data_IF_992582699399
#
_entry.id   IF_992582699399
#
_cell.length_a   1.000
_cell.length_b   1.000
_cell.length_c   1.000
_cell.angle_alpha   90.00
_cell.angle_beta   90.00
_cell.angle_gamma   90.00
#
_symmetry.space_group_name_H-M   'P 1'
#
loop_
_entity.id
_entity.type
_entity.pdbx_description
1 polymer ?
#
# COMPACT_ATOMS: atom_id res chain seq x y z
N UNK A 1 21.29 13.24 -3.97
CA UNK A 1 20.05 13.87 -4.83
C UNK A 1 20.56 14.74 -5.12
N UNK A 2 20.78 15.73 -5.37
CA UNK A 2 21.31 16.93 -6.25
C UNK A 2 23.01 16.41 -6.93
N UNK A 3 23.71 15.40 -6.39
CA UNK A 3 24.79 15.25 -6.99
C UNK A 3 24.67 13.98 -8.03
N UNK A 4 23.68 12.69 -7.97
CA UNK A 4 22.60 11.72 -8.49
C UNK A 4 22.58 12.70 -10.22
N UNK A 5 21.72 13.98 -9.42
CA UNK A 5 20.86 14.67 -11.09
C UNK A 5 22.00 14.96 -11.75
N UNK A 6 23.34 15.41 -10.89
CA UNK A 6 24.45 16.06 -11.79
C UNK A 6 24.89 15.03 -12.46
N UNK A 7 25.02 14.14 -12.26
CA UNK A 7 25.91 12.86 -13.07
C UNK A 7 25.16 12.47 -14.39
N UNK A 8 24.22 12.95 -14.74
CA UNK A 8 23.41 13.13 -15.76
C UNK A 8 23.59 14.15 -16.83
N UNK A 9 24.58 14.84 -16.41
CA UNK A 9 25.11 15.90 -17.24
C UNK A 9 23.67 17.13 -17.83
N UNK A 10 24.78 18.23 -18.62
CA UNK A 10 23.90 19.37 -19.16
C UNK A 10 23.15 18.84 -20.35
N UNK A 11 22.02 18.64 -19.84
CA UNK A 11 21.08 17.86 -20.81
C UNK A 11 20.04 16.88 -20.34
N UNK A 12 20.29 16.43 -18.82
CA UNK A 12 19.45 15.79 -18.13
C UNK A 12 17.48 16.50 -18.32
N UNK A 13 16.70 16.11 -19.38
CA UNK A 13 15.41 16.17 -19.10
C UNK A 13 14.63 15.45 -17.76
N UNK A 14 13.93 16.23 -16.88
CA UNK A 14 13.15 15.26 -15.61
C UNK A 14 12.13 14.24 -16.58
N UNK A 15 11.99 13.77 -16.35
CA UNK A 15 10.57 12.33 -16.69
C UNK A 15 9.63 13.28 -16.81
N UNK A 16 8.64 13.08 -17.19
CA UNK A 16 7.33 14.05 -17.25
C UNK A 16 6.67 13.00 -15.75
N UNK A 17 5.18 13.60 -15.69
CA UNK A 17 4.62 12.92 -14.66
C UNK A 17 3.86 11.42 -15.17
N UNK A 18 3.22 11.32 -16.07
CA UNK A 18 3.15 10.04 -17.38
C UNK A 18 4.55 9.09 -17.35
N UNK A 19 5.39 9.59 -17.81
CA UNK A 19 6.65 8.61 -17.75
C UNK A 19 7.04 7.84 -16.68
N UNK A 20 6.82 8.46 -14.96
CA UNK A 20 6.82 7.97 -14.36
C UNK A 20 5.85 7.73 -14.04
N UNK A 21 4.64 7.74 -13.72
CA UNK A 21 3.28 7.29 -13.03
C UNK A 21 3.35 5.94 -13.96
N UNK A 22 3.31 5.44 -15.17
CA UNK A 22 3.00 4.47 -15.89
C UNK A 22 3.20 3.25 -15.31
N UNK A 23 5.12 3.27 -15.63
CA UNK A 23 5.70 1.94 -15.38
C UNK A 23 5.82 1.82 -13.46
N UNK A 24 5.50 3.02 -12.53
CA UNK A 24 5.60 2.71 -11.55
C UNK A 24 3.92 1.53 -11.10
N UNK A 25 2.59 2.37 -11.55
CA UNK A 25 1.61 1.68 -11.67
C UNK A 25 1.30 -0.21 -11.90
N UNK A 26 2.41 -0.01 -13.24
CA UNK A 26 2.36 -1.54 -14.09
C UNK A 26 3.06 -2.43 -12.75
N UNK A 27 4.32 -1.82 -12.16
CA UNK A 27 5.29 -2.59 -11.40
C UNK A 27 4.34 -2.87 -9.80
N UNK A 28 3.50 -2.00 -9.41
CA UNK A 28 2.80 -1.76 -8.48
C UNK A 28 1.39 -3.15 -8.91
N UNK A 29 0.85 -3.16 -9.90
CA UNK A 29 -0.05 -4.20 -10.56
C UNK A 29 0.40 -5.55 -10.65
N UNK A 30 1.62 -5.90 -11.01
CA UNK A 30 2.33 -7.26 -10.95
C UNK A 30 2.70 -7.91 -9.72
N UNK A 31 3.03 -6.74 -8.66
CA UNK A 31 3.35 -6.91 -7.26
C UNK A 31 1.60 -7.25 -6.58
N UNK A 32 1.11 -6.41 -6.84
CA UNK A 32 -0.23 -7.36 -6.87
C UNK A 32 -0.98 -8.66 -7.00
N UNK A 33 -0.36 -9.71 -8.38
CA UNK A 33 -1.15 -10.32 -8.45
C UNK A 33 0.07 -11.60 -8.02
N UNK A 34 0.66 -11.47 -6.86
CA UNK A 34 1.65 -11.96 -6.29
C UNK A 34 1.06 -12.19 -4.71
N UNK A 35 0.13 -11.54 -4.58
CA UNK A 35 -0.55 -11.39 -3.21
C UNK A 35 -1.87 -12.71 -3.24
N UNK A 36 -1.94 -13.73 -4.02
CA UNK A 36 -2.54 -14.87 -4.16
C UNK A 36 -1.62 -15.77 -3.37
N UNK A 37 -0.57 -15.85 -3.33
CA UNK A 37 0.81 -16.65 -2.62
C UNK A 37 0.42 -16.38 -1.15
N UNK A 38 0.26 -14.80 -0.62
CA UNK A 38 0.13 -14.60 0.62
C UNK A 38 -1.30 -14.68 1.02
N UNK A 39 -2.22 -14.60 0.01
CA UNK A 39 -3.64 -15.23 0.51
C UNK A 39 -3.43 -16.28 1.11
N UNK A 40 -3.00 -17.39 0.50
CA UNK A 40 -3.14 -18.86 0.42
C UNK A 40 -2.33 -19.31 1.68
N UNK A 41 -1.13 -18.58 2.30
CA UNK A 41 -0.71 -18.68 3.04
C UNK A 41 -0.80 -18.06 4.20
N UNK A 42 -1.66 -17.37 4.66
CA UNK A 42 -2.78 -16.67 5.73
C UNK A 42 -3.44 -17.82 6.04
N UNK A 43 -4.62 -18.46 4.68
CA UNK A 43 -5.42 -19.33 4.94
C UNK A 43 -4.45 -20.79 5.83
N UNK A 44 -3.55 -20.97 5.74
CA UNK A 44 -2.88 -21.98 6.11
C UNK A 44 -2.05 -21.44 7.41
N UNK A 45 -1.65 -20.58 7.65
CA UNK A 45 -0.33 -20.24 8.65
C UNK A 45 -1.29 -19.14 9.36
N UNK A 46 -2.10 -18.86 8.91
CA UNK A 46 -2.29 -17.03 9.57
C UNK A 46 -1.77 -15.95 9.19
N UNK A 47 -1.67 -14.72 9.67
CA UNK A 47 -1.16 -13.92 9.16
C UNK A 47 -1.10 -13.11 10.38
N UNK A 48 -0.16 -11.78 10.27
CA UNK A 48 0.20 -10.65 11.44
C UNK A 48 -0.43 -9.58 10.54
N UNK A 49 -1.72 -8.72 11.07
CA UNK A 49 -1.94 -7.40 10.63
C UNK A 49 -1.60 -6.66 11.55
N UNK A 50 -1.13 -5.29 11.04
CA UNK A 50 -0.51 -4.51 11.64
C UNK A 50 -1.40 -3.54 10.87
N UNK A 51 -1.67 -2.62 11.84
CA UNK A 51 -2.30 -1.12 11.43
C UNK A 51 -1.86 0.09 12.36
N UNK A 52 -1.78 0.94 11.03
CA UNK A 52 -1.29 2.45 12.04
C UNK A 52 -2.45 3.56 10.98
N UNK A 53 -2.68 4.63 12.22
CA UNK A 53 -3.40 5.73 11.72
C UNK A 53 -2.86 6.65 11.46
N UNK A 54 -2.67 7.54 10.93
CA UNK A 54 -2.34 9.02 10.59
C UNK A 54 -3.33 10.34 10.07
N UNK A 55 -3.42 11.20 11.16
CA UNK A 55 -4.40 12.09 10.90
C UNK A 55 -3.71 13.68 10.36
N UNK A 56 -4.34 14.07 9.54
CA UNK A 56 -3.79 15.38 8.80
C UNK A 56 -4.59 16.33 9.74
N UNK A 57 -3.70 17.69 9.41
CA UNK A 57 -3.99 18.83 10.22
C UNK A 57 -5.81 19.56 10.01
N UNK A 58 -6.14 18.71 9.07
CA UNK A 58 -7.67 19.03 8.41
C UNK A 58 -8.82 18.25 8.35
N UNK A 59 -8.26 17.11 9.47
CA UNK A 59 -8.83 16.20 10.20
C UNK A 59 -9.29 15.13 9.47
N UNK A 60 -8.22 14.63 8.35
CA UNK A 60 -8.60 13.50 7.46
C UNK A 60 -8.00 12.15 7.79
N UNK A 61 -8.00 10.70 7.85
CA UNK A 61 -7.81 10.12 8.50
C UNK A 61 -6.79 9.16 7.46
N UNK A 62 -5.76 8.68 7.63
CA UNK A 62 -5.36 7.88 6.52
C UNK A 62 -5.09 6.54 7.48
N UNK A 63 -5.67 5.47 6.85
CA UNK A 63 -4.97 4.11 7.52
C UNK A 63 -4.31 3.49 6.77
N UNK A 64 -2.80 3.15 6.91
CA UNK A 64 -1.83 2.63 6.51
C UNK A 64 -2.03 0.93 7.42
N UNK A 65 -2.16 0.03 6.82
CA UNK A 65 -2.22 -1.70 7.27
C UNK A 65 -1.17 -2.67 6.41
N UNK A 66 -0.36 -3.18 7.10
CA UNK A 66 0.47 -4.42 6.67
C UNK A 66 0.30 -5.59 7.33
N UNK A 67 0.45 -6.43 6.48
CA UNK A 67 -0.28 -7.87 6.23
C UNK A 67 0.86 -9.07 6.69
N UNK A 68 1.83 -9.39 7.21
CA UNK A 68 2.78 -10.45 7.23
C UNK A 68 2.69 -12.37 7.35
N UNK A 69 3.14 -12.40 6.48
CA UNK A 69 3.29 -13.79 6.40
C UNK A 69 4.26 -14.58 5.89
N UNK A 70 4.27 -15.94 5.86
CA UNK A 70 5.32 -16.33 5.81
C UNK A 70 6.10 -16.42 4.42
N UNK A 71 5.00 -16.00 3.30
CA UNK A 71 5.80 -15.40 2.04
C UNK A 71 6.29 -14.14 1.82
N UNK A 72 5.77 -13.39 3.04
CA UNK A 72 6.31 -11.99 3.21
C UNK A 72 5.78 -11.21 3.70
N UNK A 73 5.73 -9.93 3.19
CA UNK A 73 5.15 -8.64 3.59
C UNK A 73 4.41 -7.76 2.78
N UNK A 74 2.90 -7.89 2.68
CA UNK A 74 2.00 -6.57 2.31
C UNK A 74 1.82 -5.14 2.84
N UNK A 75 1.78 -4.24 2.18
CA UNK A 75 1.98 -2.65 2.60
C UNK A 75 0.42 -2.53 1.65
N UNK A 76 -1.07 -2.58 2.42
CA UNK A 76 -2.28 -1.36 2.36
C UNK A 76 -2.27 -0.17 2.89
N UNK A 77 -2.87 1.12 2.20
CA UNK A 77 -3.34 2.36 2.77
C UNK A 77 -4.58 2.63 2.17
N UNK A 78 -5.44 2.36 2.93
CA UNK A 78 -6.73 3.62 2.84
C UNK A 78 -7.47 5.05 3.39
N UNK A 79 -7.47 5.61 2.10
CA UNK A 79 -8.04 7.15 2.53
C UNK A 79 -9.35 7.17 2.95
N UNK A 80 -9.33 7.76 4.02
CA UNK A 80 -10.60 7.93 5.17
C UNK A 80 -11.14 9.48 5.15
N UNK A 81 -11.47 10.17 4.16
CA UNK A 81 -11.71 11.63 4.66
C UNK A 81 -12.88 11.51 5.01
N UNK A 82 -13.57 11.01 6.08
CA UNK A 82 -14.82 11.06 6.75
C UNK A 82 -14.47 10.34 8.05
N UNK A 83 -14.47 11.20 9.50
CA UNK A 83 -14.51 10.81 10.93
C UNK A 83 -15.62 9.85 11.38
N UNK A 84 -16.50 9.13 10.79
CA UNK A 84 -17.46 8.49 10.99
C UNK A 84 -17.43 6.92 10.80
N UNK A 85 -16.61 6.47 10.02
CA UNK A 85 -16.88 4.71 9.37
C UNK A 85 -15.25 4.49 9.69
N UNK A 86 -14.16 5.15 10.67
CA UNK A 86 -13.28 4.07 10.98
C UNK A 86 -13.26 2.87 11.70
N UNK A 87 -13.75 2.82 12.94
CA UNK A 87 -14.17 1.42 13.61
C UNK A 87 -15.04 0.84 12.53
N UNK A 88 -15.85 1.21 11.52
CA UNK A 88 -16.37 0.19 10.75
C UNK A 88 -16.12 -0.22 9.55
N UNK A 89 -15.31 0.73 9.35
CA UNK A 89 -14.29 0.01 7.76
C UNK A 89 -13.30 -0.85 8.51
N UNK A 90 -12.35 -0.66 9.55
CA UNK A 90 -11.77 -1.30 9.98
C UNK A 90 -12.45 -2.77 10.03
N UNK A 91 -13.54 -2.85 10.69
CA UNK A 91 -14.23 -3.94 10.68
C UNK A 91 -14.63 -4.41 9.81
N UNK A 92 -15.32 -3.82 8.65
CA UNK A 92 -15.19 -4.20 7.44
C UNK A 92 -14.05 -4.84 6.47
N UNK A 93 -12.54 -4.42 6.82
CA UNK A 93 -11.03 -4.82 5.88
C UNK A 93 -10.68 -5.53 7.11
N UNK A 94 -11.12 -6.03 8.37
CA UNK A 94 -10.86 -7.59 8.72
C UNK A 94 -11.91 -8.25 8.21
N UNK A 95 -13.29 -7.81 8.48
CA UNK A 95 -13.84 -9.07 7.85
C UNK A 95 -13.64 -9.42 6.84
N UNK A 96 -13.37 -8.48 5.52
CA UNK A 96 -12.90 -9.20 4.27
C UNK A 96 -11.93 -10.12 4.21
N UNK A 97 -10.42 -9.54 5.10
CA UNK A 97 -9.35 -10.63 5.21
C UNK A 97 -9.84 -11.95 5.79
N UNK A 98 -10.98 -11.78 6.50
CA UNK A 98 -11.43 -12.55 7.75
C UNK A 98 -11.82 -13.73 7.01
N UNK A 99 -13.26 -13.76 6.13
CA UNK A 99 -14.51 -14.74 5.39
C UNK A 99 -13.81 -14.31 3.73
N UNK A 100 -12.67 -13.74 3.25
CA UNK A 100 -12.09 -14.45 2.03
C UNK A 100 -11.76 -15.95 2.21
N UNK A 101 -11.45 -17.10 3.32
CA UNK A 101 -11.41 -18.06 3.84
C UNK A 101 -12.47 -18.95 3.25
#
# INVERSE_FOLDING_TARGET
>A
MLESIGQYGSGFRSPSYHEVKVPLLERVKTKTDEMKKHEEAWKEYGCTLMSDGCTDMKGRHLINYLVRSPEGTFLGSCNLSTESVIGKLLAQLFEQQINAN
#
